data_IF_775813998208
#
_entry.id   IF_775813998208
#
_cell.length_a   1.000
_cell.length_b   1.000
_cell.length_c   1.000
_cell.angle_alpha   90.00
_cell.angle_beta   90.00
_cell.angle_gamma   90.00
#
_symmetry.space_group_name_H-M   'P 1'
#
loop_
_entity.id
_entity.type
_entity.pdbx_description
1 polymer ?
#
# COMPACT_ATOMS: atom_id res chain seq x y z
N UNK A 1 -39.94 31.28 -69.05
CA UNK A 1 -40.35 30.96 -67.54
C UNK A 1 -40.62 29.59 -67.20
N UNK A 2 -40.90 28.69 -67.88
CA UNK A 2 -41.43 27.33 -67.18
C UNK A 2 -40.19 26.32 -66.50
N UNK A 3 -38.63 26.69 -66.97
CA UNK A 3 -37.89 25.87 -66.69
C UNK A 3 -37.14 25.67 -64.63
N UNK A 4 -37.69 28.09 -64.78
CA UNK A 4 -36.70 27.87 -63.64
C UNK A 4 -37.08 27.38 -62.52
N UNK A 5 -38.73 27.26 -62.78
CA UNK A 5 -39.84 26.99 -61.55
C UNK A 5 -39.70 25.40 -61.68
N UNK A 6 -39.53 24.78 -62.53
CA UNK A 6 -39.18 22.90 -62.49
C UNK A 6 -37.92 22.89 -61.95
N UNK A 7 -36.88 23.53 -61.80
CA UNK A 7 -35.50 23.75 -61.39
C UNK A 7 -35.56 23.63 -59.79
N UNK A 8 -36.16 24.99 -59.19
CA UNK A 8 -36.81 25.24 -58.18
C UNK A 8 -37.61 24.23 -57.59
N UNK A 9 -38.72 23.58 -58.14
CA UNK A 9 -39.92 22.58 -57.09
C UNK A 9 -38.75 21.29 -56.76
N UNK A 10 -37.44 21.06 -57.91
CA UNK A 10 -37.34 19.65 -57.55
C UNK A 10 -35.85 20.08 -56.20
N UNK A 11 -35.81 21.20 -56.07
CA UNK A 11 -34.86 21.74 -54.84
C UNK A 11 -35.48 21.79 -53.72
N UNK A 12 -36.63 22.26 -53.90
CA UNK A 12 -37.51 22.09 -52.58
C UNK A 12 -37.83 20.29 -52.32
N UNK A 13 -38.34 19.88 -53.32
CA UNK A 13 -38.32 18.26 -52.58
C UNK A 13 -37.67 17.99 -52.33
N UNK A 14 -36.12 17.81 -53.26
CA UNK A 14 -34.74 17.27 -52.52
C UNK A 14 -34.56 17.93 -50.49
N UNK A 15 -34.91 19.17 -50.50
CA UNK A 15 -34.75 19.84 -49.09
C UNK A 15 -35.92 19.13 -47.96
N UNK A 16 -36.93 18.92 -48.42
CA UNK A 16 -38.21 18.04 -47.93
C UNK A 16 -37.83 16.52 -47.50
N UNK A 17 -37.28 15.94 -48.65
CA UNK A 17 -36.84 14.43 -48.39
C UNK A 17 -35.74 13.72 -47.75
N UNK A 18 -34.79 14.90 -47.63
CA UNK A 18 -33.57 14.55 -46.94
C UNK A 18 -33.58 15.55 -45.69
N UNK A 19 -33.19 14.53 -44.51
CA UNK A 19 -32.59 15.16 -43.46
C UNK A 19 -32.07 16.36 -43.19
N UNK A 20 -32.88 17.51 -42.33
CA UNK A 20 -31.26 18.86 -42.39
C UNK A 20 -30.05 18.47 -42.75
N UNK A 21 -29.74 19.15 -43.74
CA UNK A 21 -27.57 19.03 -43.84
C UNK A 21 -27.34 19.14 -42.74
N UNK A 22 -26.74 18.16 -41.61
CA UNK A 22 -26.51 18.81 -40.13
C UNK A 22 -27.29 17.81 -39.03
N UNK A 23 -28.54 17.67 -39.53
CA UNK A 23 -29.08 16.79 -38.30
C UNK A 23 -28.94 14.80 -38.52
N UNK A 24 -28.41 14.78 -37.17
CA UNK A 24 -28.16 13.10 -37.24
C UNK A 24 -29.14 12.74 -36.68
N UNK A 25 -29.83 12.03 -37.61
CA UNK A 25 -31.33 11.13 -37.27
C UNK A 25 -31.17 10.00 -37.08
N UNK A 26 -29.95 9.41 -36.06
CA UNK A 26 -29.62 8.52 -35.41
C UNK A 26 -29.58 8.49 -34.21
N UNK A 27 -29.75 6.83 -33.66
CA UNK A 27 -29.18 6.71 -32.00
C UNK A 27 -27.97 6.26 -32.21
N UNK A 28 -26.76 7.60 -31.47
CA UNK A 28 -25.71 7.17 -31.26
C UNK A 28 -25.17 5.82 -30.77
N UNK A 29 -26.06 5.38 -29.86
CA UNK A 29 -25.79 4.09 -29.01
C UNK A 29 -25.48 4.78 -27.89
N UNK A 30 -25.41 5.58 -27.44
CA UNK A 30 -24.70 6.56 -25.90
C UNK A 30 -25.87 6.41 -25.44
N UNK A 31 -25.76 5.56 -24.30
CA UNK A 31 -26.49 6.09 -23.07
C UNK A 31 -25.41 6.74 -22.34
N UNK A 32 -26.49 8.16 -22.47
CA UNK A 32 -26.67 9.54 -21.74
C UNK A 32 -27.12 9.34 -20.22
N UNK A 33 -26.14 8.69 -19.71
CA UNK A 33 -27.36 9.69 -17.83
C UNK A 33 -28.00 10.20 -17.86
N UNK A 34 -28.83 10.37 -16.82
CA UNK A 34 -29.86 11.58 -16.63
C UNK A 34 -28.99 12.26 -15.28
N UNK A 35 -29.47 13.45 -15.30
CA UNK A 35 -29.07 13.94 -13.97
C UNK A 35 -29.17 13.86 -12.75
N UNK A 36 -30.14 12.88 -12.27
CA UNK A 36 -30.58 12.82 -11.09
C UNK A 36 -29.29 11.15 -11.08
N UNK A 37 -29.29 10.43 -11.76
CA UNK A 37 -28.36 9.28 -12.34
C UNK A 37 -26.80 9.48 -12.34
N UNK A 38 -26.48 11.23 -12.53
CA UNK A 38 -25.57 11.76 -12.59
C UNK A 38 -25.18 12.30 -10.93
N UNK A 39 -25.97 12.39 -10.11
CA UNK A 39 -26.31 12.99 -8.88
C UNK A 39 -25.92 12.00 -7.78
N UNK A 40 -25.80 13.15 -6.50
CA UNK A 40 -24.77 12.30 -5.33
C UNK A 40 -25.18 11.12 -4.72
N UNK A 41 -26.29 10.65 -5.36
CA UNK A 41 -26.27 9.48 -4.20
C UNK A 41 -26.34 8.17 -4.60
N UNK A 42 -25.97 7.62 -5.72
CA UNK A 42 -25.74 6.68 -5.83
C UNK A 42 -23.64 6.33 -6.43
N UNK A 43 -23.33 4.74 -6.67
CA UNK A 43 -22.21 4.37 -7.31
C UNK A 43 -21.89 4.96 -8.34
N UNK A 44 -20.71 5.76 -8.58
CA UNK A 44 -19.74 6.22 -9.58
C UNK A 44 -20.20 5.39 -10.36
N UNK A 45 -20.76 5.89 -11.59
CA UNK A 45 -21.44 5.49 -12.83
C UNK A 45 -20.23 4.15 -14.05
N UNK A 46 -19.05 4.96 -13.83
CA UNK A 46 -17.60 4.56 -14.55
C UNK A 46 -17.10 3.37 -13.86
N UNK A 47 -17.66 3.35 -12.38
CA UNK A 47 -16.86 1.91 -11.77
C UNK A 47 -17.48 0.99 -11.69
N UNK A 48 -16.92 -0.02 -12.64
CA UNK A 48 -17.35 -1.67 -12.50
C UNK A 48 -17.02 -2.22 -11.42
N UNK A 49 -17.97 -2.58 -10.61
CA UNK A 49 -17.43 -4.01 -9.02
C UNK A 49 -16.51 -5.15 -9.37
N UNK A 50 -16.74 -5.78 -10.72
CA UNK A 50 -16.08 -6.68 -11.68
C UNK A 50 -14.56 -6.20 -12.46
N UNK A 51 -14.49 -5.17 -12.54
CA UNK A 51 -13.20 -5.20 -13.24
C UNK A 51 -11.64 -5.45 -13.13
N UNK A 52 -11.58 -5.62 -11.79
CA UNK A 52 -9.97 -6.60 -11.40
C UNK A 52 -10.56 -7.95 -11.05
N UNK A 53 -12.10 -8.30 -11.04
CA UNK A 53 -12.42 -9.67 -10.41
C UNK A 53 -12.01 -10.15 -12.19
N UNK A 54 -12.58 -9.61 -12.99
CA UNK A 54 -12.22 -10.43 -14.42
C UNK A 54 -10.99 -10.28 -15.37
N UNK A 55 -10.44 -9.06 -14.28
CA UNK A 55 -8.83 -9.16 -15.17
C UNK A 55 -8.16 -9.98 -15.79
N UNK A 56 -7.87 -10.19 -16.59
CA UNK A 56 -7.32 -11.31 -17.41
C UNK A 56 -5.39 -11.24 -16.27
N UNK A 57 -5.66 -12.93 -16.02
CA UNK A 57 -4.48 -13.12 -15.10
C UNK A 57 -3.24 -12.64 -15.99
N UNK A 58 -2.12 -12.33 -15.71
CA UNK A 58 -1.23 -11.74 -16.34
C UNK A 58 -0.40 -13.03 -16.97
N UNK A 59 -0.87 -13.44 -18.07
CA UNK A 59 -0.51 -14.35 -18.79
C UNK A 59 0.85 -14.38 -19.70
N UNK A 60 1.90 -13.89 -19.40
CA UNK A 60 3.55 -13.89 -19.81
C UNK A 60 3.36 -11.95 -19.86
N UNK A 61 4.63 -11.71 -20.23
CA UNK A 61 5.35 -10.14 -20.34
C UNK A 61 6.54 -10.61 -19.18
N UNK A 62 7.03 -9.33 -19.58
CA UNK A 62 8.57 -8.98 -19.30
C UNK A 62 8.63 -9.49 -18.00
N UNK A 63 7.50 -8.83 -17.34
CA UNK A 63 7.23 -8.84 -15.71
C UNK A 63 7.20 -10.13 -15.13
N UNK A 64 6.65 -11.22 -15.95
CA UNK A 64 6.40 -12.42 -15.62
C UNK A 64 7.48 -12.98 -16.08
N UNK A 65 8.84 -12.91 -16.66
CA UNK A 65 10.00 -13.69 -17.05
C UNK A 65 11.03 -13.00 -16.29
N UNK A 66 10.80 -12.03 -15.70
CA UNK A 66 12.15 -11.37 -14.74
C UNK A 66 11.69 -12.65 -13.57
N UNK A 67 10.20 -12.87 -13.11
CA UNK A 67 9.88 -13.32 -12.24
C UNK A 67 10.63 -14.72 -12.19
N UNK A 68 9.87 -15.55 -13.38
CA UNK A 68 10.76 -16.52 -13.18
C UNK A 68 12.27 -16.79 -13.08
N UNK A 69 12.90 -15.86 -13.56
CA UNK A 69 14.28 -15.84 -13.64
C UNK A 69 14.66 -15.81 -12.48
N UNK A 70 13.96 -14.64 -11.07
CA UNK A 70 14.41 -14.50 -10.09
C UNK A 70 14.02 -16.07 -9.23
N UNK A 71 12.82 -17.46 -9.99
CA UNK A 71 13.45 -18.51 -8.73
C UNK A 71 11.43 -18.40 -8.70
N UNK A 72 10.81 -17.80 -9.11
CA UNK A 72 9.10 -17.67 -8.67
C UNK A 72 8.69 -18.62 -9.92
N UNK A 73 7.60 -19.30 -9.54
CA UNK A 73 6.74 -20.38 -10.38
C UNK A 73 5.36 -19.91 -10.54
N UNK A 74 4.61 -20.42 -11.65
CA UNK A 74 3.02 -19.95 -11.20
C UNK A 74 2.41 -21.10 -10.02
N UNK A 75 1.66 -20.32 -9.75
CA UNK A 75 1.11 -20.91 -8.57
C UNK A 75 1.38 -21.43 -7.15
N UNK A 76 2.84 -20.89 -7.09
CA UNK A 76 3.87 -20.25 -6.10
C UNK A 76 3.91 -19.01 -5.68
N UNK A 77 3.41 -18.47 -4.46
CA UNK A 77 4.04 -17.75 -3.47
C UNK A 77 5.07 -16.85 -3.97
N UNK A 78 4.80 -15.51 -3.97
CA UNK A 78 6.06 -14.61 -4.18
C UNK A 78 7.17 -14.88 -3.13
N UNK A 79 8.46 -14.33 -3.40
CA UNK A 79 9.27 -14.50 -1.86
C UNK A 79 9.97 -15.54 -1.49
N UNK A 80 11.72 -15.49 -1.22
CA UNK A 80 12.91 -16.64 -1.02
C UNK A 80 12.06 -18.02 -0.15
N UNK A 81 10.94 -17.98 0.77
CA UNK A 81 10.30 -19.00 1.14
C UNK A 81 9.27 -19.35 0.47
N UNK A 82 8.81 -18.58 -0.35
CA UNK A 82 7.05 -19.30 -1.32
C UNK A 82 6.30 -18.59 -0.26
N UNK A 83 6.46 -17.50 0.42
CA UNK A 83 5.22 -16.85 1.54
C UNK A 83 4.45 -15.49 1.38
N UNK A 84 4.93 -15.11 0.12
CA UNK A 84 3.79 -14.63 -0.71
C UNK A 84 2.84 -15.38 -0.94
N UNK A 85 1.28 -14.26 -1.09
CA UNK A 85 -0.03 -14.75 -1.52
C UNK A 85 -0.02 -15.26 -2.73
N UNK A 86 -0.78 -16.48 -2.95
CA UNK A 86 -0.87 -17.29 -4.01
C UNK A 86 -1.92 -16.50 -5.01
N UNK A 87 -3.51 -15.77 -4.37
CA UNK A 87 -4.24 -15.11 -4.66
C UNK A 87 -3.98 -13.54 -5.01
N UNK A 88 -4.63 -13.16 -6.04
CA UNK A 88 -4.93 -11.78 -6.21
C UNK A 88 -5.44 -10.84 -5.09
N UNK A 89 -4.52 -10.19 -4.78
CA UNK A 89 -5.37 -9.39 -4.15
C UNK A 89 -6.57 -8.62 -4.44
N UNK A 90 -7.95 -9.14 -3.88
CA UNK A 90 -8.82 -8.45 -4.46
C UNK A 90 -9.12 -6.67 -3.76
N UNK A 91 -9.15 -5.95 -4.11
CA UNK A 91 -9.69 -4.64 -4.32
C UNK A 91 -11.22 -4.11 -4.22
N UNK A 92 -11.44 -4.01 -3.03
CA UNK A 92 -13.10 -3.71 -3.07
C UNK A 92 -12.78 -1.94 -3.11
N UNK A 93 -13.86 -1.96 -4.74
CA UNK A 93 -13.82 -0.35 -4.60
C UNK A 93 -14.50 0.33 -3.78
N UNK A 94 -14.74 1.35 -3.35
CA UNK A 94 -15.38 2.38 -2.66
C UNK A 94 -16.41 3.02 -3.63
N UNK A 95 -17.31 2.57 -3.57
CA UNK A 95 -18.61 3.36 -4.42
C UNK A 95 -18.88 5.13 -4.19
N UNK A 96 -18.68 4.89 -2.49
CA UNK A 96 -18.62 6.06 -2.36
C UNK A 96 -18.39 7.41 -2.59
N UNK A 97 -18.76 8.85 -3.06
CA UNK A 97 -17.79 10.08 -2.95
C UNK A 97 -16.99 10.68 -1.54
N UNK A 98 -17.54 9.69 -0.71
CA UNK A 98 -16.66 10.24 0.42
C UNK A 98 -15.37 9.69 0.42
N UNK A 99 -14.27 10.66 1.18
CA UNK A 99 -13.35 10.59 1.35
C UNK A 99 -13.04 9.36 1.93
N UNK A 100 -11.57 8.34 1.80
CA UNK A 100 -11.41 6.99 2.50
C UNK A 100 -11.48 6.98 4.02
N UNK A 101 -11.65 8.20 4.66
CA UNK A 101 -11.09 8.28 6.12
C UNK A 101 -12.60 9.17 6.43
N UNK A 102 -13.84 9.22 5.62
CA UNK A 102 -14.73 9.34 6.35
C UNK A 102 -15.45 8.61 7.50
N UNK A 103 -16.11 9.52 8.33
CA UNK A 103 -16.66 9.27 9.56
C UNK A 103 -17.63 8.22 9.31
N UNK A 104 -17.92 7.12 10.10
CA UNK A 104 -18.52 6.21 9.50
C UNK A 104 -17.63 4.85 8.88
N UNK A 105 -16.83 5.13 8.05
CA UNK A 105 -15.94 4.02 7.11
C UNK A 105 -15.68 3.07 7.55
N UNK A 106 -16.10 1.92 8.11
CA UNK A 106 -15.64 0.72 8.25
C UNK A 106 -14.23 0.74 7.86
N UNK A 107 -12.84 0.68 8.55
CA UNK A 107 -11.66 -0.22 7.96
C UNK A 107 -12.11 -1.61 7.72
N UNK A 108 -11.83 -1.98 6.13
CA UNK A 108 -12.26 -3.06 5.64
C UNK A 108 -10.53 -3.35 5.95
N UNK A 109 -10.46 -4.20 7.73
CA UNK A 109 -9.00 -4.78 7.88
C UNK A 109 -8.36 -5.29 6.80
N UNK A 110 -7.76 -5.01 5.81
CA UNK A 110 -7.09 -6.20 5.36
C UNK A 110 -6.75 -6.96 5.18
N UNK A 111 -8.05 -8.18 5.04
CA UNK A 111 -7.33 -9.27 4.83
C UNK A 111 -6.51 -10.01 4.23
N UNK A 112 -5.58 -9.24 4.04
CA UNK A 112 -4.25 -9.89 3.82
C UNK A 112 -3.95 -10.77 4.82
N UNK A 113 -3.31 -12.27 5.03
CA UNK A 113 -2.45 -13.20 5.44
C UNK A 113 -1.40 -12.43 6.03
N UNK A 114 -1.30 -11.18 6.67
CA UNK A 114 -0.42 -10.52 7.30
C UNK A 114 -0.94 -10.73 8.85
N UNK A 115 -0.89 -12.31 8.94
CA UNK A 115 -0.54 -12.92 10.40
C UNK A 115 -0.13 -11.99 11.32
N UNK A 116 -1.22 -11.53 12.05
CA UNK A 116 -0.68 -10.78 13.74
C UNK A 116 -0.04 -11.18 14.65
N UNK A 117 0.98 -12.40 14.01
CA UNK A 117 1.91 -12.58 14.97
C UNK A 117 3.13 -13.58 13.94
N UNK A 118 3.81 -12.27 13.65
CA UNK A 118 4.89 -12.37 12.68
C UNK A 118 6.26 -12.41 13.77
N UNK A 119 6.60 -13.86 14.46
CA UNK A 119 7.86 -13.91 15.04
C UNK A 119 8.46 -12.49 14.56
N UNK A 120 8.89 -11.65 16.08
CA UNK A 120 9.79 -10.65 15.90
C UNK A 120 11.40 -10.64 15.30
N UNK A 121 11.95 -12.25 15.43
CA UNK A 121 12.77 -12.86 14.88
C UNK A 121 13.02 -12.04 13.51
N UNK A 122 13.90 -11.59 12.99
CA UNK A 122 14.47 -10.26 11.94
C UNK A 122 13.53 -9.53 11.87
N UNK A 123 13.09 -9.00 12.29
CA UNK A 123 12.26 -7.48 12.13
C UNK A 123 13.26 -6.65 12.76
N UNK A 124 13.67 -5.45 12.25
CA UNK A 124 14.01 -4.06 12.88
C UNK A 124 13.20 -3.66 14.21
N UNK A 125 14.58 -4.02 15.71
CA UNK A 125 13.72 -3.79 16.58
C UNK A 125 13.04 -2.60 16.79
N UNK A 126 13.61 -1.45 15.96
CA UNK A 126 12.99 0.20 16.84
C UNK A 126 11.25 -0.45 15.78
N UNK A 127 11.38 -1.19 14.63
CA UNK A 127 10.26 -1.29 13.74
C UNK A 127 9.20 -2.32 14.53
N UNK A 128 9.72 -3.35 15.10
CA UNK A 128 8.78 -4.51 16.07
C UNK A 128 8.66 -3.76 17.05
N UNK A 129 9.00 -2.42 17.78
CA UNK A 129 8.12 -1.95 19.09
C UNK A 129 7.62 -0.80 18.38
N UNK A 130 7.92 -0.21 17.31
CA UNK A 130 6.25 0.27 16.96
C UNK A 130 5.21 -0.06 16.95
N UNK A 131 5.16 -1.44 15.85
CA UNK A 131 4.18 -2.41 15.45
C UNK A 131 3.45 -2.65 17.08
N UNK A 132 4.19 -3.22 18.07
CA UNK A 132 3.39 -3.44 18.96
C UNK A 132 2.98 -2.02 19.64
N UNK A 133 3.27 -1.37 20.04
CA UNK A 133 2.71 0.46 20.28
C UNK A 133 1.52 0.60 19.52
N UNK A 134 1.67 0.50 18.19
CA UNK A 134 0.12 0.57 17.43
C UNK A 134 -0.64 -0.96 17.81
N UNK A 135 -0.80 -1.86 17.70
CA UNK A 135 -1.48 -3.08 18.32
C UNK A 135 -1.71 -2.62 19.50
N UNK A 136 -1.20 -2.66 20.87
CA UNK A 136 -1.73 -2.41 21.97
C UNK A 136 -1.96 -0.81 22.15
N UNK A 137 -2.51 0.25 20.69
CA UNK A 137 -3.08 1.55 20.79
C UNK A 137 -2.32 2.37 22.15
N UNK A 138 -1.41 2.19 21.84
CA UNK A 138 -0.29 2.88 22.93
C UNK A 138 0.24 3.99 21.97
N UNK A 139 0.89 5.08 22.99
CA UNK A 139 1.75 6.32 22.06
C UNK A 139 2.92 5.71 21.54
N UNK A 140 3.07 6.12 20.45
CA UNK A 140 4.02 6.17 19.49
C UNK A 140 5.56 6.08 20.29
N UNK A 141 6.93 5.29 20.37
CA UNK A 141 7.70 5.04 21.33
C UNK A 141 8.47 6.25 21.05
N UNK A 142 8.78 7.17 21.98
CA UNK A 142 9.69 8.04 22.05
C UNK A 142 11.17 8.13 22.48
N UNK A 143 11.99 8.22 21.37
CA UNK A 143 13.33 7.67 21.85
C UNK A 143 14.72 9.81 22.13
N UNK A 144 14.81 9.42 22.83
CA UNK A 144 15.62 10.62 23.52
C UNK A 144 17.49 10.34 23.63
N UNK A 145 18.41 11.03 22.92
CA UNK A 145 19.29 10.95 23.28
C UNK A 145 19.85 11.48 24.80
N UNK A 146 20.50 10.35 25.18
CA UNK A 146 21.01 10.72 26.48
C UNK A 146 22.97 10.13 26.42
N UNK A 147 23.75 11.50 26.81
CA UNK A 147 25.08 12.01 26.70
C UNK A 147 25.84 11.56 27.89
N UNK A 148 26.40 10.29 27.99
CA UNK A 148 27.15 10.30 28.63
C UNK A 148 28.53 10.71 28.80
N UNK A 149 29.06 11.56 29.17
CA UNK A 149 30.69 12.47 29.08
C UNK A 149 31.77 10.83 29.12
N UNK A 150 32.14 10.33 28.04
CA UNK A 150 33.42 10.29 28.18
C UNK A 150 34.74 10.17 26.85
N UNK A 151 36.06 10.10 27.37
CA UNK A 151 36.87 11.27 25.99
C UNK A 151 36.39 11.20 24.92
N UNK A 152 37.40 12.07 24.52
CA UNK A 152 36.95 13.41 22.94
C UNK A 152 37.07 12.53 21.85
N UNK A 153 37.59 11.64 21.72
CA UNK A 153 38.24 10.81 20.43
C UNK A 153 37.48 9.89 20.17
N UNK A 154 36.34 9.66 20.44
CA UNK A 154 35.18 8.31 19.77
C UNK A 154 34.05 9.39 20.50
N UNK A 155 33.00 9.18 19.61
CA UNK A 155 31.63 9.22 19.25
C UNK A 155 30.99 8.16 20.14
N UNK A 156 30.62 8.30 20.92
CA UNK A 156 29.84 7.03 21.46
C UNK A 156 28.10 7.89 21.79
N UNK A 157 26.99 7.17 21.50
CA UNK A 157 25.72 7.46 21.62
C UNK A 157 25.08 6.19 22.49
N UNK A 158 24.29 6.89 23.32
CA UNK A 158 23.05 6.10 24.32
C UNK A 158 22.10 6.98 24.52
N UNK A 159 21.06 5.82 24.13
CA UNK A 159 19.66 6.08 24.05
C UNK A 159 18.87 5.99 25.12
N UNK A 160 17.34 6.67 25.08
CA UNK A 160 16.62 5.55 25.91
C UNK A 160 15.45 5.95 25.32
N UNK A 161 14.22 5.28 25.22
CA UNK A 161 12.99 5.14 24.99
C UNK A 161 12.03 4.73 26.00
N UNK A 162 10.97 5.71 25.50
CA UNK A 162 9.65 5.57 26.67
C UNK A 162 8.42 5.25 25.72
N UNK A 163 8.12 4.13 26.36
CA UNK A 163 7.13 3.10 25.72
C UNK A 163 6.13 2.88 27.35
N UNK A 164 5.01 2.92 26.70
CA UNK A 164 3.82 3.24 28.13
C UNK A 164 4.35 3.90 29.11
N UNK A 165 4.83 4.77 29.08
CA UNK A 165 4.96 5.82 30.50
C UNK A 165 6.34 5.19 31.07
N UNK A 166 6.61 4.08 30.48
CA UNK A 166 7.97 3.74 31.18
C UNK A 166 9.47 3.89 30.54
N UNK A 167 10.26 4.30 31.04
CA UNK A 167 11.30 4.52 30.73
C UNK A 167 12.36 3.36 30.34
N UNK A 168 12.79 3.16 29.25
CA UNK A 168 14.21 1.92 29.27
C UNK A 168 15.40 2.21 28.70
N UNK A 169 16.06 2.21 29.07
CA UNK A 169 17.20 2.93 28.98
C UNK A 169 18.76 1.47 28.78
N UNK A 170 19.53 1.24 28.01
CA UNK A 170 20.58 0.02 27.79
C UNK A 170 21.62 0.60 28.42
N UNK A 171 22.26 -0.68 29.45
CA UNK A 171 23.46 -0.39 30.31
C UNK A 171 24.56 0.11 29.25
N UNK A 172 24.76 -0.38 28.06
CA UNK A 172 25.76 0.02 26.60
C UNK A 172 25.70 1.22 26.13
N UNK A 173 26.59 1.33 25.87
CA UNK A 173 26.77 2.91 24.66
C UNK A 173 27.61 2.36 23.59
N UNK A 174 26.62 2.79 22.34
CA UNK A 174 27.37 2.44 20.61
C UNK A 174 28.08 3.45 20.31
N UNK A 175 28.84 3.16 19.24
CA UNK A 175 29.36 4.38 18.47
C UNK A 175 28.41 4.08 17.12
N UNK A 176 27.45 3.61 17.12
CA UNK A 176 26.55 4.50 15.94
C UNK A 176 25.29 4.64 16.20
N UNK A 177 24.82 5.77 16.34
CA UNK A 177 23.41 6.29 16.66
C UNK A 177 21.84 5.24 16.28
N UNK A 178 22.37 4.86 15.16
CA UNK A 178 20.84 3.56 14.90
C UNK A 178 21.09 2.34 15.52
N UNK A 179 22.78 1.65 15.72
CA UNK A 179 23.08 0.62 16.40
C UNK A 179 22.26 1.31 17.95
N UNK A 180 23.00 2.45 18.51
CA UNK A 180 22.25 2.93 19.85
C UNK A 180 20.85 2.79 20.14
N UNK A 181 19.74 3.54 19.22
CA UNK A 181 18.51 3.42 18.89
C UNK A 181 17.72 1.96 19.02
N UNK A 182 18.39 1.03 18.17
CA UNK A 182 17.81 -0.59 17.86
C UNK A 182 17.99 -0.82 19.23
N UNK A 183 19.32 -1.24 20.06
CA UNK A 183 19.75 -1.32 21.32
C UNK A 183 18.36 -0.58 22.35
N UNK A 184 18.22 0.32 22.47
CA UNK A 184 17.84 0.95 23.55
C UNK A 184 16.12 0.59 23.02
N UNK A 185 15.39 0.02 21.67
CA UNK A 185 14.38 -0.69 21.49
C UNK A 185 14.06 -2.37 22.05
N UNK A 186 15.68 -2.98 21.94
CA UNK A 186 15.78 -4.18 22.10
C UNK A 186 15.55 -4.89 23.71
N UNK A 187 16.12 -3.69 24.35
CA UNK A 187 15.82 -3.74 26.14
C UNK A 187 14.44 -3.10 26.45
N UNK A 188 13.41 -2.28 25.26
CA UNK A 188 12.13 -2.15 26.08
C UNK A 188 10.87 -3.60 25.29
N UNK A 189 11.54 -4.44 23.95
CA UNK A 189 11.04 -5.61 23.75
C UNK A 189 11.13 -6.12 24.64
N UNK A 190 12.59 -6.19 25.44
CA UNK A 190 12.60 -7.79 26.52
C UNK A 190 11.66 -7.14 27.44
N UNK A 191 11.52 -6.01 28.01
CA UNK A 191 10.86 -5.51 29.15
C UNK A 191 9.31 -5.89 28.68
N UNK A 192 8.79 -5.79 27.88
CA UNK A 192 7.27 -6.07 27.94
C UNK A 192 7.54 -7.90 27.26
N UNK A 193 8.74 -8.53 27.68
CA UNK A 193 8.50 -10.24 27.26
C UNK A 193 8.25 -10.43 26.36
N UNK A 194 8.62 -9.75 25.16
CA UNK A 194 8.58 -9.81 23.85
C UNK A 194 9.80 -10.63 22.93
N UNK A 195 10.72 -10.34 23.51
CA UNK A 195 12.45 -10.43 23.29
C UNK A 195 12.97 -11.18 24.62
N UNK A 196 14.07 -12.53 24.12
CA UNK A 196 14.43 -13.10 25.07
C UNK A 196 15.47 -12.49 25.93
N UNK A 197 15.86 -12.51 27.03
CA UNK A 197 17.17 -11.17 27.86
C UNK A 197 18.88 -11.69 27.37
N UNK A 198 18.78 -12.88 26.87
CA UNK A 198 19.79 -13.36 26.25
C UNK A 198 20.49 -12.87 25.17
N UNK A 199 20.81 -11.78 24.40
CA UNK A 199 21.03 -11.37 23.02
C UNK A 199 21.90 -10.47 23.45
N UNK A 200 22.52 -9.66 24.37
CA UNK A 200 23.03 -8.68 24.35
C UNK A 200 24.73 -9.14 24.49
N UNK A 201 25.04 -10.14 24.84
CA UNK A 201 26.06 -10.80 24.72
C UNK A 201 27.15 -11.33 23.63
N UNK A 202 26.42 -11.24 22.26
CA UNK A 202 26.96 -12.05 21.37
C UNK A 202 27.14 -11.09 20.10
N UNK A 203 27.02 -10.09 20.00
CA UNK A 203 26.26 -9.17 18.41
C UNK A 203 28.09 -8.70 18.46
N UNK A 204 29.05 -9.36 18.94
CA UNK A 204 30.33 -8.50 18.42
C UNK A 204 30.75 -9.77 16.88
N UNK A 205 30.48 -10.26 16.92
CA UNK A 205 31.32 -11.65 15.65
C UNK A 205 30.43 -10.81 14.67
N UNK A 206 31.13 -9.84 13.81
CA UNK A 206 31.13 -9.90 12.84
C UNK A 206 31.96 -10.97 11.83
N UNK A 207 31.31 -12.12 11.67
CA UNK A 207 32.26 -13.50 11.30
C UNK A 207 31.97 -12.66 9.50
N UNK A 208 33.15 -11.76 8.88
CA UNK A 208 33.47 -12.20 7.64
C UNK A 208 33.35 -13.72 7.41
N UNK A 209 32.34 -13.26 5.99
CA UNK A 209 32.65 -14.47 5.19
C UNK A 209 33.61 -14.52 4.23
N UNK A 210 34.92 -15.18 4.72
CA UNK A 210 36.24 -15.28 3.79
C UNK A 210 36.57 -17.29 3.83
N UNK A 211 36.55 -17.73 2.92
CA UNK A 211 36.76 -19.48 3.04
C UNK A 211 35.39 -19.92 1.83
N UNK A 212 36.01 -20.65 0.91
CA UNK A 212 36.52 -20.58 -0.37
C UNK A 212 36.10 -20.72 -1.28
#
# INVERSE_FOLDING_TARGET
MCLLNRAQERIDAWAELNSIPGHFTGSTGAQVLTSEQLSNSGPQAWVKKDQFLRAAPVSGGMGAQLMRKMGWREGEGLGKNREGNKEPILVDFKTDRKGLVAVGEKTQKRHGPFSTVKDLSGKHPVSALLEVCNKRRWSPPVFVLVNDNRPEYRKHFLFKVMVNGVEHKPSFVSPNKKHAKATAATVALQALGLVPKELLANTTNFRSASHN
#
